data_IF_336278146508
#
_entry.id   IF_336278146508
#
_cell.length_a   1.000
_cell.length_b   1.000
_cell.length_c   1.000
_cell.angle_alpha   90.00
_cell.angle_beta   90.00
_cell.angle_gamma   90.00
#
_symmetry.space_group_name_H-M   'P 1'
#
loop_
_entity.id
_entity.type
_entity.pdbx_description
1 polymer ?
#
# COMPACT_ATOMS: atom_id res chain seq x y z
N UNK A 1 9.70 12.73 -35.80
CA UNK A 1 9.04 13.09 -33.99
C UNK A 1 10.18 12.36 -33.30
N UNK A 2 11.26 12.55 -32.75
CA UNK A 2 12.10 11.80 -31.82
C UNK A 2 10.90 11.12 -30.83
N UNK A 3 10.74 9.74 -30.73
CA UNK A 3 10.50 8.48 -30.18
C UNK A 3 10.86 8.90 -28.88
N UNK A 4 9.74 9.42 -27.79
CA UNK A 4 10.26 9.46 -26.30
C UNK A 4 10.35 8.37 -25.44
N UNK A 5 10.91 7.34 -24.85
CA UNK A 5 11.10 6.42 -23.94
C UNK A 5 10.73 6.75 -22.78
N UNK A 6 9.54 6.02 -22.36
CA UNK A 6 8.67 6.01 -20.67
C UNK A 6 10.20 5.37 -19.94
N UNK A 7 10.14 5.91 -19.41
CA UNK A 7 11.08 5.27 -17.68
C UNK A 7 10.39 5.09 -16.62
N UNK A 8 9.72 4.40 -16.37
CA UNK A 8 9.13 4.34 -14.97
C UNK A 8 10.38 3.85 -14.09
N UNK A 9 11.40 3.30 -13.97
CA UNK A 9 12.32 3.40 -13.27
C UNK A 9 12.63 4.84 -12.76
N UNK A 10 12.85 5.83 -13.50
CA UNK A 10 13.60 7.44 -13.20
C UNK A 10 12.58 7.90 -12.52
N UNK A 11 11.15 7.50 -13.16
CA UNK A 11 9.51 8.35 -12.42
C UNK A 11 9.80 7.54 -11.36
N UNK A 12 9.78 6.38 -10.82
CA UNK A 12 9.44 6.17 -9.31
C UNK A 12 10.49 6.85 -8.50
N UNK A 13 11.88 6.94 -8.62
CA UNK A 13 13.04 7.24 -8.23
C UNK A 13 12.70 8.78 -8.01
N UNK A 14 12.23 9.64 -8.58
CA UNK A 14 12.02 10.96 -8.39
C UNK A 14 11.10 11.26 -7.88
N UNK A 15 9.67 10.35 -7.87
CA UNK A 15 8.69 10.23 -7.22
C UNK A 15 8.90 9.73 -5.57
N UNK A 16 9.73 8.33 -5.25
CA UNK A 16 10.21 8.31 -3.87
C UNK A 16 11.20 9.81 -3.17
N UNK A 17 12.08 10.16 -4.16
CA UNK A 17 12.66 11.63 -3.81
C UNK A 17 11.39 12.37 -3.02
N UNK A 18 10.67 13.03 -3.67
CA UNK A 18 9.35 13.72 -2.94
C UNK A 18 8.64 13.17 -1.57
N UNK A 19 8.59 12.47 -2.12
CA UNK A 19 8.19 11.87 -0.58
C UNK A 19 8.93 11.49 0.32
N UNK A 20 9.91 11.42 -0.02
CA UNK A 20 10.75 11.45 1.32
C UNK A 20 11.35 12.93 2.11
N UNK A 21 11.25 14.20 1.08
CA UNK A 21 11.15 15.47 1.39
C UNK A 21 9.88 15.50 2.28
N UNK A 22 8.89 15.07 1.90
CA UNK A 22 7.27 15.28 2.37
C UNK A 22 7.20 14.51 3.93
N UNK A 23 7.79 13.21 3.62
CA UNK A 23 7.97 12.56 5.30
C UNK A 23 8.92 13.29 6.10
N UNK A 24 9.99 14.05 5.94
CA UNK A 24 10.92 14.52 6.00
C UNK A 24 10.13 16.10 7.18
N UNK A 25 9.07 16.53 6.60
CA UNK A 25 8.42 17.89 6.73
C UNK A 25 7.99 17.73 7.85
N UNK A 26 6.91 16.56 7.57
CA UNK A 26 5.62 15.69 8.01
C UNK A 26 6.39 15.57 10.06
N UNK A 27 7.59 14.68 10.12
CA UNK A 27 8.51 14.81 10.83
C UNK A 27 8.91 15.82 11.82
N UNK A 28 9.24 16.94 11.07
CA UNK A 28 9.68 17.85 11.70
C UNK A 28 8.71 19.27 12.57
N UNK A 29 7.95 18.84 11.14
CA UNK A 29 6.94 20.24 12.02
C UNK A 29 5.85 19.32 12.87
N UNK A 30 5.52 18.66 12.45
CA UNK A 30 4.57 17.44 13.55
C UNK A 30 4.45 16.41 13.99
N UNK A 31 5.94 16.14 13.81
CA UNK A 31 6.64 14.84 14.81
C UNK A 31 5.95 13.40 14.70
N UNK A 32 5.58 13.57 13.48
CA UNK A 32 4.85 12.24 13.18
C UNK A 32 5.86 11.53 11.80
N UNK A 33 5.93 10.51 11.67
CA UNK A 33 6.33 9.94 11.24
C UNK A 33 5.42 8.84 10.87
N UNK A 34 4.89 8.40 9.15
CA UNK A 34 3.83 7.87 8.34
C UNK A 34 4.10 6.22 9.06
N UNK A 35 3.65 5.41 9.03
CA UNK A 35 3.51 3.96 9.09
C UNK A 35 3.20 2.98 8.20
N UNK A 36 3.29 2.07 7.51
CA UNK A 36 2.72 1.25 6.50
C UNK A 36 2.91 -0.12 6.93
N UNK A 37 1.79 -0.59 7.05
CA UNK A 37 1.83 -1.99 8.01
C UNK A 37 1.64 -2.90 6.59
N UNK A 38 2.40 -4.39 6.29
CA UNK A 38 2.24 -5.11 5.18
C UNK A 38 1.92 -6.42 5.49
N UNK A 39 0.82 -7.21 5.24
CA UNK A 39 0.50 -8.51 5.53
C UNK A 39 0.54 -9.69 4.59
N UNK A 40 1.47 -10.33 4.92
CA UNK A 40 1.72 -11.46 3.58
C UNK A 40 1.32 -13.18 4.25
N UNK A 41 0.07 -13.83 3.72
CA UNK A 41 -0.32 -14.75 4.03
C UNK A 41 0.52 -16.00 3.11
N UNK A 42 1.21 -17.28 3.53
CA UNK A 42 1.83 -17.60 2.97
C UNK A 42 3.43 -17.53 2.48
N UNK A 43 3.53 -18.32 1.44
CA UNK A 43 4.94 -18.44 1.30
C UNK A 43 4.95 -18.58 -0.52
N UNK A 44 4.44 -17.93 -0.77
CA UNK A 44 4.06 -17.16 -2.45
C UNK A 44 5.29 -16.90 -2.62
N UNK A 45 6.46 -16.84 -3.68
CA UNK A 45 7.66 -16.51 -3.93
C UNK A 45 7.68 -15.54 -4.29
N UNK A 46 6.57 -15.08 -5.26
CA UNK A 46 6.60 -13.79 -5.94
C UNK A 46 5.74 -12.89 -5.07
N UNK A 47 5.30 -13.00 -4.51
CA UNK A 47 4.63 -12.03 -3.19
C UNK A 47 5.56 -11.90 -2.16
N UNK A 48 6.77 -12.53 -1.78
CA UNK A 48 7.59 -12.37 -0.88
C UNK A 48 8.34 -11.00 -1.24
N UNK A 49 9.12 -11.47 -2.76
CA UNK A 49 9.72 -10.18 -3.39
C UNK A 49 8.66 -8.92 -3.14
N UNK A 50 7.85 -8.43 -3.72
CA UNK A 50 7.43 -7.51 -3.09
C UNK A 50 7.13 -7.15 -2.26
N UNK A 51 7.00 -8.08 -1.04
CA UNK A 51 6.38 -7.28 0.30
C UNK A 51 8.21 -6.63 0.32
N UNK A 52 8.52 -8.18 0.24
CA UNK A 52 10.47 -7.14 0.74
C UNK A 52 10.87 -6.19 0.27
N UNK A 53 10.30 -6.01 -1.39
CA UNK A 53 11.09 -4.37 -1.90
C UNK A 53 10.10 -3.26 -1.30
N UNK A 54 8.74 -3.40 -0.65
CA UNK A 54 8.02 -2.24 -0.27
C UNK A 54 8.24 -2.00 0.50
N UNK A 55 8.82 -2.80 1.87
CA UNK A 55 9.56 -2.67 3.03
C UNK A 55 10.59 -1.75 3.29
N UNK A 56 11.76 -1.71 2.24
CA UNK A 56 13.07 -1.31 1.22
C UNK A 56 12.71 -0.24 1.35
N UNK A 57 11.90 0.10 0.13
CA UNK A 57 11.12 1.45 -0.23
C UNK A 57 10.48 2.04 0.71
N UNK A 58 9.75 2.06 1.78
CA UNK A 58 9.24 2.75 2.71
C UNK A 58 9.95 2.99 3.80
N UNK A 59 10.99 2.35 4.48
CA UNK A 59 11.95 2.87 4.92
C UNK A 59 13.16 3.64 4.34
N UNK A 60 13.10 3.36 3.00
CA UNK A 60 14.12 4.06 2.26
C UNK A 60 13.49 5.91 1.91
N UNK A 61 12.24 6.03 2.08
CA UNK A 61 11.37 7.08 2.04
C UNK A 61 11.39 7.52 3.13
N UNK A 62 11.69 7.02 4.30
CA UNK A 62 11.59 7.79 6.28
C UNK A 62 10.49 7.41 6.54
N UNK A 63 9.59 6.43 6.36
CA UNK A 63 8.59 6.02 7.26
C UNK A 63 8.83 4.99 7.77
N UNK A 64 7.78 4.65 8.65
CA UNK A 64 7.78 3.17 9.54
C UNK A 64 7.47 2.04 8.64
N UNK A 65 8.22 1.03 8.86
CA UNK A 65 7.83 -0.18 7.83
C UNK A 65 7.51 -1.20 8.92
N UNK A 66 6.21 -2.01 8.58
CA UNK A 66 5.69 -2.86 9.73
C UNK A 66 5.03 -4.11 8.77
N UNK A 67 5.95 -5.33 9.29
CA UNK A 67 5.54 -6.20 7.81
C UNK A 67 5.52 -7.51 9.04
N UNK A 68 4.08 -8.38 8.66
CA UNK A 68 3.62 -8.91 8.92
C UNK A 68 3.81 -10.49 8.30
N UNK A 69 4.49 -11.57 8.45
CA UNK A 69 3.84 -12.84 7.54
C UNK A 69 3.73 -13.84 8.46
N UNK A 70 2.40 -14.04 8.02
CA UNK A 70 1.04 -15.37 8.28
C UNK A 70 1.61 -16.70 7.72
N UNK A 71 1.61 -17.35 8.73
CA UNK A 71 1.69 -19.04 8.25
C UNK A 71 0.35 -19.01 7.37
N UNK A 72 0.35 -19.85 6.08
CA UNK A 72 -0.65 -20.46 5.12
C UNK A 72 -1.49 -20.98 5.44
N UNK A 73 -1.65 -21.86 6.64
CA UNK A 73 -2.96 -22.36 7.45
C UNK A 73 -3.35 -21.30 8.48
N UNK A 74 -3.42 -20.40 8.20
CA UNK A 74 -3.90 -19.44 9.08
C UNK A 74 -5.36 -18.82 9.22
N UNK A 75 -6.24 -18.73 9.95
CA UNK A 75 -7.26 -18.76 9.37
C UNK A 75 -7.87 -17.38 9.17
N UNK A 76 -9.21 -17.64 8.36
CA UNK A 76 -9.32 -16.14 8.05
C UNK A 76 -9.88 -15.46 9.13
N UNK A 77 -10.47 -15.93 10.29
CA UNK A 77 -10.59 -15.16 11.01
C UNK A 77 -9.39 -14.34 12.07
N UNK A 78 -8.14 -15.08 11.83
CA UNK A 78 -7.09 -14.60 12.68
C UNK A 78 -6.40 -13.53 11.87
N UNK A 79 -6.49 -13.58 10.54
CA UNK A 79 -5.98 -12.66 9.92
C UNK A 79 -7.25 -10.94 9.78
N UNK A 80 -8.28 -11.31 9.49
CA UNK A 80 -9.35 -10.24 10.07
C UNK A 80 -9.27 -9.40 11.48
N UNK A 81 -8.81 -10.28 12.27
CA UNK A 81 -8.67 -9.79 13.57
C UNK A 81 -7.02 -9.13 13.55
N UNK A 82 -6.11 -9.73 13.17
CA UNK A 82 -4.93 -9.51 12.68
C UNK A 82 -5.29 -7.56 11.91
N UNK A 83 -6.10 -7.67 11.12
CA UNK A 83 -6.49 -6.52 10.01
C UNK A 83 -7.23 -5.63 11.08
N UNK A 84 -7.86 -5.71 12.06
CA UNK A 84 -8.32 -5.04 12.81
C UNK A 84 -7.56 -4.14 14.03
N UNK A 85 -6.55 -5.26 14.05
CA UNK A 85 -5.40 -4.56 15.57
C UNK A 85 -4.59 -3.30 14.57
N UNK A 86 -4.67 -4.00 13.70
CA UNK A 86 -3.31 -2.22 11.92
C UNK A 86 -4.71 -1.28 12.40
N UNK A 87 -5.94 -1.65 11.66
CA UNK A 87 -7.03 -0.50 11.83
C UNK A 87 -7.22 0.17 13.02
N UNK A 88 -6.60 -0.12 14.26
CA UNK A 88 -6.63 0.79 15.81
C UNK A 88 -5.52 1.26 16.11
N UNK A 89 -4.43 0.67 15.45
CA UNK A 89 -3.17 1.03 15.90
C UNK A 89 -3.12 2.22 15.30
N UNK A 90 -2.44 3.79 16.38
CA UNK A 90 -2.30 4.69 15.89
C UNK A 90 -0.93 5.02 15.31
N UNK A 91 0.25 4.01 14.87
CA UNK A 91 0.87 4.05 14.38
C UNK A 91 1.46 3.45 12.79
N UNK A 92 -0.20 2.77 13.03
CA UNK A 92 0.02 2.76 11.37
C UNK A 92 -1.62 3.55 10.83
N UNK A 93 -0.63 4.43 9.42
CA UNK A 93 -1.39 5.02 8.60
C UNK A 93 -1.98 4.25 7.13
N UNK A 94 -1.37 3.15 7.41
CA UNK A 94 -1.96 2.51 5.97
C UNK A 94 -1.86 0.90 6.40
N UNK A 95 -2.61 0.23 5.30
CA UNK A 95 -2.32 -0.96 5.77
C UNK A 95 -2.65 -1.87 4.26
N UNK A 96 -1.78 -2.45 3.98
CA UNK A 96 -1.96 -3.24 2.43
C UNK A 96 -1.80 -4.91 2.99
N UNK A 97 -3.06 -5.28 2.67
CA UNK A 97 -2.88 -7.66 2.51
C UNK A 97 -2.48 -7.47 1.09
N UNK A 98 -1.23 -8.32 0.90
CA UNK A 98 -0.74 -8.83 -0.25
C UNK A 98 -1.47 -10.07 -0.66
N UNK A 99 -2.10 -9.44 -1.39
CA UNK A 99 -2.66 -10.51 -2.40
C UNK A 99 -1.46 -11.19 -3.61
N UNK A 100 -2.19 -13.03 -4.11
CA UNK A 100 -3.02 -13.62 -3.87
C UNK A 100 -2.73 -14.01 -2.34
N UNK A 101 -4.40 -13.96 -1.63
CA UNK A 101 -4.54 -14.91 -0.05
C UNK A 101 -4.98 -16.16 -0.22
N UNK A 102 -4.42 -17.28 0.46
CA UNK A 102 -5.02 -18.71 0.26
C UNK A 102 -6.41 -19.22 0.01
N UNK A 103 -6.67 -19.99 -0.93
CA UNK A 103 -7.74 -20.18 -1.23
C UNK A 103 -9.09 -20.17 -0.11
N UNK A 104 -8.68 -20.68 1.11
CA UNK A 104 -10.19 -20.62 2.49
C UNK A 104 -10.67 -19.58 2.76
N UNK A 105 -9.67 -18.45 2.54
CA UNK A 105 -9.74 -16.99 2.56
C UNK A 105 -10.76 -16.24 1.38
N UNK A 106 -12.02 -15.48 2.08
CA UNK A 106 -12.25 -14.86 0.81
C UNK A 106 -11.56 -13.19 0.72
N UNK A 107 -11.41 -12.96 0.09
CA UNK A 107 -10.45 -11.82 -0.83
C UNK A 107 -11.40 -10.81 -0.48
N UNK A 108 -13.17 -10.62 -0.89
CA UNK A 108 -13.40 -9.30 -0.34
C UNK A 108 -13.90 -9.10 0.85
N UNK A 109 -13.88 -9.75 2.15
CA UNK A 109 -13.87 -9.80 3.19
C UNK A 109 -12.82 -8.89 3.77
N UNK A 110 -11.43 -9.41 3.25
CA UNK A 110 -10.18 -8.45 3.96
C UNK A 110 -10.17 -7.60 3.29
N UNK A 111 -10.55 -7.08 2.63
CA UNK A 111 -10.85 -5.79 2.05
C UNK A 111 -11.61 -4.58 2.57
N UNK A 112 -12.69 -5.17 2.99
CA UNK A 112 -13.76 -4.65 3.42
C UNK A 112 -13.57 -4.62 4.99
N UNK A 113 -12.54 -5.63 5.40
CA UNK A 113 -12.10 -5.28 6.98
C UNK A 113 -11.32 -3.86 7.00
N UNK A 114 -10.55 -3.64 6.13
CA UNK A 114 -9.15 -2.54 5.96
C UNK A 114 -10.34 -1.38 6.48
N UNK A 115 -9.42 -0.38 7.21
CA UNK A 115 -10.77 1.22 7.15
C UNK A 115 -9.95 1.54 6.15
N UNK A 116 -11.26 2.91 5.33
CA UNK A 116 -11.07 2.85 4.02
C UNK A 116 -9.82 4.33 4.03
N UNK A 117 -9.83 4.75 5.41
CA UNK A 117 -8.42 5.60 5.28
C UNK A 117 -7.37 4.98 5.43
N UNK A 118 -7.21 3.55 5.35
CA UNK A 118 -6.47 3.39 5.83
C UNK A 118 -5.61 2.39 4.66
N UNK A 119 -6.91 2.08 3.59
CA UNK A 119 -6.79 1.47 2.36
C UNK A 119 -5.75 2.09 1.23
N UNK A 120 -4.37 2.19 1.55
CA UNK A 120 -3.40 2.13 0.79
C UNK A 120 -3.69 1.63 -0.61
N UNK A 121 -4.09 0.56 -1.38
CA UNK A 121 -4.59 -0.19 -2.21
C UNK A 121 -5.50 0.49 -2.86
N UNK A 122 -6.54 1.30 -2.10
CA UNK A 122 -7.22 1.99 -2.91
C UNK A 122 -8.37 0.76 -3.30
N UNK A 123 -8.56 0.01 -3.13
CA UNK A 123 -9.15 -1.20 -3.44
C UNK A 123 -10.77 -1.43 -2.48
N UNK A 124 -10.74 -1.01 -1.66
CA UNK A 124 -12.04 -0.71 -0.69
C UNK A 124 -13.24 -0.01 -1.61
N UNK A 125 -14.23 -0.84 -1.26
CA UNK A 125 -15.87 -0.26 -2.54
C UNK A 125 -16.18 1.16 -1.69
N UNK A 126 -15.57 1.43 -0.90
CA UNK A 126 -15.78 2.85 -0.38
C UNK A 126 -15.10 4.11 -1.03
N UNK A 127 -14.00 3.40 -1.21
CA UNK A 127 -12.57 4.46 -2.19
C UNK A 127 -12.97 3.80 -3.94
N UNK A 128 -13.52 2.83 -4.09
CA UNK A 128 -13.82 2.59 -5.08
C UNK A 128 -15.24 3.69 -5.95
N UNK A 129 -16.03 4.13 -4.70
CA UNK A 129 -16.89 4.59 -5.07
C UNK A 129 -16.54 6.22 -4.84
N UNK A 130 -15.74 6.95 -4.10
CA UNK A 130 -15.38 8.45 -4.11
C UNK A 130 -14.42 8.39 -5.57
N UNK A 131 -13.70 7.26 -6.07
CA UNK A 131 -13.07 7.45 -7.65
C UNK A 131 -14.31 7.59 -8.74
N UNK A 132 -15.13 6.70 -7.96
CA UNK A 132 -15.80 6.59 -9.36
C UNK A 132 -17.29 8.04 -9.73
N UNK A 133 -17.01 8.78 -8.45
CA UNK A 133 -17.70 9.56 -8.24
C UNK A 133 -17.06 11.36 -8.47
N UNK A 134 -15.89 10.73 -8.71
CA UNK A 134 -14.93 11.95 -9.25
C UNK A 134 -14.27 12.94 -7.11
N UNK A 135 -14.54 11.78 -6.11
CA UNK A 135 -14.51 12.50 -5.32
C UNK A 135 -13.12 12.00 -4.64
N UNK A 136 -12.38 13.04 -3.68
CA UNK A 136 -11.36 12.63 -3.33
C UNK A 136 -11.45 11.44 -1.90
N UNK A 137 -10.23 10.24 -2.71
CA UNK A 137 -10.16 8.96 -1.97
C UNK A 137 -8.85 8.34 -1.94
N UNK A 138 -8.44 7.56 -2.04
CA UNK A 138 -7.48 6.78 -2.22
C UNK A 138 -7.15 6.23 -3.37
N UNK A 139 -6.86 6.49 -4.53
CA UNK A 139 -6.83 5.47 -5.57
C UNK A 139 -5.78 4.59 -5.78
N UNK A 140 -6.40 3.19 -6.76
CA UNK A 140 -5.64 2.16 -6.87
C UNK A 140 -4.32 2.43 -7.33
N UNK A 141 -3.33 1.96 -6.64
CA UNK A 141 -1.91 2.45 -6.95
C UNK A 141 -1.35 1.82 -8.37
N UNK A 142 -1.56 0.73 -8.92
CA UNK A 142 -1.25 0.71 -10.25
C UNK A 142 -1.39 1.55 -11.43
N UNK A 143 -3.00 1.62 -11.65
CA UNK A 143 -3.50 2.36 -12.56
C UNK A 143 -3.13 3.53 -12.42
N UNK A 144 -3.23 4.33 -10.78
CA UNK A 144 -2.14 5.47 -10.99
C UNK A 144 -1.20 6.05 -11.69
N UNK A 145 0.29 4.71 -11.19
CA UNK A 145 1.00 4.94 -11.64
C UNK A 145 1.23 4.70 -13.06
N UNK A 146 0.50 3.44 -13.87
CA UNK A 146 0.27 4.07 -15.61
C UNK A 146 0.00 5.39 -16.07
N UNK A 147 -0.95 5.52 -15.21
CA UNK A 147 -1.44 6.92 -15.95
C UNK A 147 -0.76 7.78 -15.60
N UNK A 148 0.03 8.48 -14.32
CA UNK A 148 1.13 9.40 -14.09
C UNK A 148 2.07 9.49 -15.14
N UNK A 149 2.35 7.96 -15.77
CA UNK A 149 3.99 7.62 -16.73
C UNK A 149 3.42 8.12 -17.95
N UNK A 150 1.93 8.18 -18.90
CA UNK A 150 1.09 7.90 -19.87
C UNK A 150 1.48 9.46 -19.84
N UNK A 151 0.74 10.42 -18.79
CA UNK A 151 0.49 11.68 -19.16
C UNK A 151 1.67 12.56 -19.43
N UNK A 152 3.08 12.57 -19.02
CA UNK A 152 4.19 12.67 -18.79
C UNK A 152 4.57 12.95 -20.05
N UNK A 153 4.59 12.35 -20.70
CA UNK A 153 4.62 11.91 -22.49
C UNK A 153 3.91 12.72 -23.32
#
# INVERSE_FOLDING_TARGET
MATSIIDGKDYASRLRGKLKIAVNDLKEKHKIVPGLAVVLVGNDPASEIYVRNKGIQTKEAGMNSFEYRLPENTSEDDLLAKVEELNTDKSVNGILVQFPVPKHMEQQKIIERILPSKDVDGLHPVNSGYLASGLKGLVPCTPQGASSVSYTH
#
